data_IF_801029716129
#
_entry.id   IF_801029716129
#
_cell.length_a   1.000
_cell.length_b   1.000
_cell.length_c   1.000
_cell.angle_alpha   90.00
_cell.angle_beta   90.00
_cell.angle_gamma   90.00
#
_symmetry.space_group_name_H-M   'P 1'
#
loop_
_entity.id
_entity.type
_entity.pdbx_description
1 polymer ?
#
# COMPACT_ATOMS: atom_id res chain seq x y z
N UNK A 1 -7.98 -3.97 1.42
CA UNK A 1 -7.53 -3.05 2.21
C UNK A 1 -7.74 -2.94 3.96
N UNK A 2 -9.30 -3.21 4.10
CA UNK A 2 -10.01 -3.06 5.28
C UNK A 2 -9.19 -3.34 6.51
N UNK A 3 -8.21 -4.78 6.23
CA UNK A 3 -7.80 -4.94 7.79
C UNK A 3 -6.27 -5.10 7.41
N UNK A 4 -5.85 -4.62 6.34
CA UNK A 4 -4.34 -4.16 6.39
C UNK A 4 -3.95 -2.75 6.58
N UNK A 5 -5.07 -1.98 6.84
CA UNK A 5 -5.18 -0.45 6.79
C UNK A 5 -5.06 -0.69 8.42
N UNK A 6 -5.81 -1.50 9.45
CA UNK A 6 -5.64 -1.49 10.67
C UNK A 6 -5.27 -2.98 11.43
N UNK A 7 -6.52 -3.94 11.84
CA UNK A 7 -5.26 -5.06 12.63
C UNK A 7 -4.34 -6.15 12.15
N UNK A 8 -4.59 -6.00 10.60
CA UNK A 8 -3.18 -7.01 9.63
C UNK A 8 -2.33 -5.92 9.44
N UNK A 9 -2.31 -4.51 9.73
CA UNK A 9 -1.11 -3.92 9.07
C UNK A 9 -0.06 -4.15 10.26
N UNK A 10 1.19 -4.04 9.01
CA UNK A 10 2.44 -3.73 10.13
C UNK A 10 2.78 -2.25 10.60
N UNK A 11 3.52 -2.36 11.71
CA UNK A 11 3.41 -1.15 12.17
C UNK A 11 4.82 0.09 11.60
N UNK A 12 5.42 -1.17 11.31
CA UNK A 12 6.81 -0.29 9.97
C UNK A 12 6.36 -0.16 8.91
N UNK A 13 4.99 -0.38 8.30
CA UNK A 13 4.53 0.34 7.05
C UNK A 13 4.36 1.38 6.84
N UNK A 14 4.52 2.45 5.64
CA UNK A 14 4.36 3.46 5.04
C UNK A 14 2.90 3.22 4.40
N UNK A 15 1.63 4.30 4.91
CA UNK A 15 0.06 4.33 5.06
C UNK A 15 0.02 5.39 4.16
N UNK A 16 -0.36 5.74 2.78
CA UNK A 16 -0.67 6.88 1.72
C UNK A 16 -2.46 7.22 1.88
N UNK A 17 -2.95 6.76 2.97
CA UNK A 17 -4.46 5.90 3.07
C UNK A 17 -5.62 7.01 3.40
N UNK A 18 -6.61 7.66 2.11
CA UNK A 18 -7.78 8.27 2.68
C UNK A 18 -9.02 7.27 3.28
N UNK A 19 -9.62 8.13 4.42
CA UNK A 19 -10.68 7.01 5.04
C UNK A 19 -11.24 6.72 3.75
N UNK A 20 -12.38 7.27 2.95
CA UNK A 20 -13.44 7.40 2.25
C UNK A 20 -12.34 7.00 0.75
N UNK A 21 -11.70 6.34 0.54
CA UNK A 21 -11.06 5.43 -0.21
C UNK A 21 -10.99 3.78 -0.12
N UNK A 22 -11.57 3.02 -0.65
CA UNK A 22 -11.62 1.87 -0.01
C UNK A 22 -11.34 0.81 -1.19
N UNK A 23 -10.38 1.44 -1.73
CA UNK A 23 -9.49 0.54 -2.77
C UNK A 23 -8.19 1.49 -3.06
N UNK A 24 -7.48 0.55 -3.57
CA UNK A 24 -5.84 1.01 -3.25
C UNK A 24 -4.83 -0.14 -3.83
N UNK A 25 -3.64 0.19 -3.75
CA UNK A 25 -2.49 -0.85 -4.12
C UNK A 25 -1.05 -1.16 -2.80
N UNK A 26 -0.68 -2.10 -2.96
CA UNK A 26 0.32 -2.55 -1.75
C UNK A 26 1.40 -2.32 -2.73
N UNK A 27 2.41 -1.52 -2.29
CA UNK A 27 3.92 -1.65 -3.06
C UNK A 27 5.01 -2.29 -2.39
N UNK A 28 5.32 -3.18 -2.35
CA UNK A 28 6.41 -4.06 -1.41
C UNK A 28 7.84 -3.53 -1.58
N UNK A 29 8.45 -3.05 -1.24
CA UNK A 29 9.65 -2.90 -0.60
C UNK A 29 10.92 -4.22 -0.76
N UNK A 30 11.99 -3.73 -1.34
CA UNK A 30 12.71 -5.06 -1.60
C UNK A 30 14.34 -4.18 -0.92
N UNK A 31 14.43 -3.61 -0.71
CA UNK A 31 15.72 -2.66 0.00
C UNK A 31 15.52 -3.22 1.07
N UNK A 32 16.77 -3.91 1.62
CA UNK A 32 16.97 -4.81 2.77
C UNK A 32 17.27 -3.85 4.14
N UNK A 33 18.18 -2.48 3.32
CA UNK A 33 18.33 -1.22 4.59
C UNK A 33 17.47 -0.81 4.98
N UNK A 34 16.13 -1.10 4.38
CA UNK A 34 14.69 0.09 4.32
C UNK A 34 13.76 -0.72 5.21
N UNK A 35 13.57 -0.66 6.65
CA UNK A 35 12.81 -0.83 7.69
C UNK A 35 11.51 -1.42 7.45
N UNK A 36 10.66 -0.29 6.51
CA UNK A 36 9.57 0.00 5.43
C UNK A 36 9.14 -1.58 5.06
N UNK A 37 8.37 -2.41 4.96
CA UNK A 37 8.42 -3.35 4.50
C UNK A 37 7.01 -3.39 3.13
N UNK A 38 6.33 -2.23 3.25
CA UNK A 38 5.70 -1.80 2.12
C UNK A 38 4.84 -0.58 2.31
N UNK A 39 4.57 0.30 1.47
CA UNK A 39 3.66 1.71 0.96
C UNK A 39 2.36 1.02 0.55
N UNK A 40 1.33 1.60 1.37
CA UNK A 40 -0.16 1.44 1.43
C UNK A 40 -0.77 2.23 0.58
N UNK A 41 -1.30 2.31 -0.95
CA UNK A 41 -1.64 3.39 -1.32
C UNK A 41 -3.15 3.70 -1.75
N UNK A 42 -4.08 4.53 -0.93
CA UNK A 42 -5.49 4.32 -1.77
C UNK A 42 -5.57 5.57 -3.18
N UNK A 43 -6.18 4.21 -3.72
CA UNK A 43 -6.26 5.23 -5.38
C UNK A 43 -8.17 4.33 -5.56
N UNK A 44 -8.46 5.15 -6.75
CA UNK A 44 -9.92 5.25 -7.19
C UNK A 44 -9.05 4.11 -8.18
N UNK A 45 -8.11 4.71 -9.08
CA UNK A 45 -7.57 3.84 -9.91
C UNK A 45 -6.56 2.78 -9.99
N UNK A 46 -6.90 2.22 -9.08
CA UNK A 46 -5.35 1.16 -8.19
C UNK A 46 -5.33 0.06 -9.32
N UNK A 47 -6.16 -0.11 -10.33
CA UNK A 47 -6.10 -1.20 -11.24
C UNK A 47 -5.13 -0.94 -12.22
N UNK A 48 -5.22 0.85 -12.89
CA UNK A 48 -3.94 1.31 -13.68
C UNK A 48 -2.81 1.41 -13.04
N UNK A 49 -2.58 1.83 -12.06
CA UNK A 49 -1.54 2.08 -11.18
C UNK A 49 -0.51 0.44 -10.75
N UNK A 50 -1.81 -0.43 -10.59
CA UNK A 50 -0.98 -1.65 -10.53
C UNK A 50 -0.41 -2.19 -11.45
N UNK A 51 -0.70 -1.87 -12.83
CA UNK A 51 -0.46 -2.53 -14.36
C UNK A 51 1.03 -1.89 -14.34
N UNK A 52 1.00 -0.43 -13.96
CA UNK A 52 1.99 0.61 -14.33
C UNK A 52 3.25 0.09 -13.17
N UNK A 53 2.93 -0.14 -11.80
CA UNK A 53 3.81 -0.81 -11.00
C UNK A 53 4.65 -2.38 -11.37
N UNK A 54 3.87 -2.68 -11.81
CA UNK A 54 4.36 -3.94 -12.59
C UNK A 54 5.07 -4.27 -13.65
N UNK A 55 5.36 -3.23 -14.62
CA UNK A 55 5.74 -2.99 -15.51
C UNK A 55 7.26 -2.32 -15.38
#
# INVERSE_FOLDING_TARGET
MRLIRGIESDPAAHLEVRFWVHTGVMIKISDELDPTPYILISSRKHKELSTILAD
#
